data_IF_248467394187
#
_entry.id   IF_248467394187
#
_cell.length_a   1.000
_cell.length_b   1.000
_cell.length_c   1.000
_cell.angle_alpha   90.00
_cell.angle_beta   90.00
_cell.angle_gamma   90.00
#
_symmetry.space_group_name_H-M   'P 1'
#
loop_
_entity.id
_entity.type
_entity.pdbx_description
1 polymer ?
#
# COMPACT_ATOMS: atom_id res chain seq x y z
N UNK A 1 -35.28 24.57 -22.85
CA UNK A 1 -34.08 23.82 -22.94
C UNK A 1 -33.78 22.30 -22.13
N UNK A 2 -34.71 21.23 -22.09
CA UNK A 2 -34.63 20.65 -20.42
C UNK A 2 -33.29 19.78 -20.44
N UNK A 3 -32.23 20.02 -19.75
CA UNK A 3 -30.49 19.38 -19.47
C UNK A 3 -31.06 18.20 -19.57
N UNK A 4 -30.19 17.64 -20.93
CA UNK A 4 -30.20 16.11 -20.83
C UNK A 4 -30.13 15.51 -19.59
N UNK A 5 -29.64 15.90 -18.74
CA UNK A 5 -29.12 15.17 -17.50
C UNK A 5 -30.48 14.88 -16.81
N UNK A 6 -31.32 14.90 -16.86
CA UNK A 6 -32.43 14.78 -16.35
C UNK A 6 -33.75 13.88 -17.11
N UNK A 7 -33.64 13.25 -18.49
CA UNK A 7 -33.74 12.04 -19.46
C UNK A 7 -33.32 10.73 -18.88
N UNK A 8 -33.84 10.51 -17.02
CA UNK A 8 -33.70 9.36 -17.12
C UNK A 8 -34.85 8.41 -17.08
N UNK A 9 -35.00 7.10 -17.03
CA UNK A 9 -36.06 5.91 -17.45
C UNK A 9 -36.99 6.73 -16.01
N UNK A 10 -38.62 6.58 -16.20
CA UNK A 10 -39.16 7.17 -15.22
C UNK A 10 -39.47 6.45 -13.77
N UNK A 11 -38.79 4.86 -13.98
CA UNK A 11 -38.40 4.36 -13.05
C UNK A 11 -36.88 4.80 -11.90
N UNK A 12 -36.21 5.08 -12.55
CA UNK A 12 -35.31 5.85 -11.01
C UNK A 12 -35.48 6.39 -9.89
N UNK A 13 -35.28 6.22 -8.78
CA UNK A 13 -35.81 6.68 -7.52
C UNK A 13 -34.95 8.60 -7.91
N UNK A 14 -36.15 9.39 -6.96
CA UNK A 14 -35.53 10.79 -7.27
C UNK A 14 -34.11 11.20 -6.40
N UNK A 15 -34.10 10.46 -5.85
CA UNK A 15 -32.30 10.67 -4.60
C UNK A 15 -31.91 10.13 -5.98
N UNK A 16 -31.67 9.32 -6.42
CA UNK A 16 -30.52 8.76 -7.63
C UNK A 16 -30.21 9.53 -9.00
N UNK A 17 -31.67 10.07 -9.22
CA UNK A 17 -31.09 10.91 -10.42
C UNK A 17 -30.63 12.68 -9.74
N UNK A 18 -31.14 12.65 -8.66
CA UNK A 18 -30.53 13.87 -7.69
C UNK A 18 -28.96 13.36 -7.75
N UNK A 19 -28.61 12.52 -7.43
CA UNK A 19 -26.86 12.10 -6.81
C UNK A 19 -26.22 11.97 -8.63
N UNK A 20 -26.66 11.36 -9.54
CA UNK A 20 -26.05 11.68 -10.99
C UNK A 20 -25.99 12.54 -11.37
N UNK A 21 -26.91 13.76 -11.26
CA UNK A 21 -26.53 15.31 -11.35
C UNK A 21 -25.58 15.82 -11.28
N UNK A 22 -25.37 15.73 -9.41
CA UNK A 22 -24.62 16.44 -8.84
C UNK A 22 -22.98 15.77 -9.23
N UNK A 23 -22.70 13.94 -9.14
CA UNK A 23 -21.79 13.62 -9.82
C UNK A 23 -21.50 13.76 -11.06
N UNK A 24 -22.16 14.41 -11.86
CA UNK A 24 -21.75 14.82 -13.21
C UNK A 24 -21.18 15.95 -13.41
N UNK A 25 -22.27 16.79 -12.75
CA UNK A 25 -21.77 18.38 -12.47
C UNK A 25 -19.97 18.51 -12.00
N UNK A 26 -19.57 17.34 -10.79
CA UNK A 26 -18.38 17.63 -10.85
C UNK A 26 -17.44 16.58 -11.59
N UNK A 27 -17.70 15.85 -12.15
CA UNK A 27 -16.99 15.07 -13.57
C UNK A 27 -16.80 16.42 -14.23
N UNK A 28 -17.58 17.14 -14.90
CA UNK A 28 -17.24 18.12 -15.91
C UNK A 28 -15.99 19.07 -15.73
N UNK A 29 -16.02 18.73 -14.15
CA UNK A 29 -14.21 19.41 -13.73
C UNK A 29 -12.86 18.81 -13.66
N UNK A 30 -13.48 17.41 -14.50
CA UNK A 30 -12.00 17.16 -14.70
C UNK A 30 -10.87 17.29 -15.62
N UNK A 31 -9.84 17.49 -14.83
CA UNK A 31 -8.48 17.99 -15.47
C UNK A 31 -7.26 16.97 -15.59
N UNK A 32 -6.63 16.81 -16.82
CA UNK A 32 -5.40 16.13 -16.96
C UNK A 32 -5.69 14.58 -17.53
N UNK A 33 -7.30 14.60 -17.90
CA UNK A 33 -7.39 13.33 -18.76
C UNK A 33 -8.95 14.00 -19.00
N UNK A 34 -9.29 12.69 -19.61
CA UNK A 34 -11.02 12.07 -20.06
C UNK A 34 -11.35 10.94 -19.63
N UNK A 35 -12.69 10.97 -19.19
CA UNK A 35 -13.32 9.73 -18.88
C UNK A 35 -14.91 9.81 -19.55
N UNK A 36 -15.10 8.36 -20.12
CA UNK A 36 -16.22 7.92 -21.01
C UNK A 36 -17.06 7.13 -19.95
N UNK A 37 -18.39 7.73 -19.97
CA UNK A 37 -19.26 6.87 -18.67
C UNK A 37 -20.37 6.28 -19.91
N UNK A 38 -20.75 5.01 -19.36
CA UNK A 38 -21.62 4.25 -20.28
C UNK A 38 -22.46 3.86 -19.44
N UNK A 39 -23.86 4.02 -19.95
CA UNK A 39 -25.15 4.19 -18.75
C UNK A 39 -26.30 3.57 -19.81
N UNK A 40 -26.31 2.33 -20.02
CA UNK A 40 -26.95 1.20 -20.90
C UNK A 40 -26.80 2.19 -22.65
N UNK A 41 -28.18 2.48 -22.92
CA UNK A 41 -27.33 2.77 -24.17
C UNK A 41 -26.96 4.33 -24.49
N UNK A 42 -26.77 5.07 -23.49
CA UNK A 42 -26.30 6.94 -23.18
C UNK A 42 -24.95 6.44 -23.08
N UNK A 43 -23.84 7.73 -23.58
CA UNK A 43 -22.66 7.55 -23.55
C UNK A 43 -22.13 9.19 -23.56
N UNK A 44 -21.67 9.52 -22.08
CA UNK A 44 -21.04 10.61 -21.59
C UNK A 44 -19.82 10.58 -21.64
N UNK A 45 -19.53 11.82 -22.26
CA UNK A 45 -17.75 12.40 -22.02
C UNK A 45 -17.35 13.64 -20.93
N UNK A 46 -16.33 13.58 -20.20
CA UNK A 46 -16.11 14.66 -19.41
C UNK A 46 -15.17 14.81 -19.44
N UNK A 47 -13.66 15.72 -18.92
CA UNK A 47 -13.09 15.85 -18.91
C UNK A 47 -11.96 16.33 -20.40
N UNK A 48 -10.37 16.08 -20.58
CA UNK A 48 -9.73 16.54 -21.48
C UNK A 48 -9.42 15.39 -22.63
N UNK A 49 -10.38 15.24 -23.76
CA UNK A 49 -10.48 14.21 -24.72
C UNK A 49 -9.16 14.01 -25.69
N UNK A 50 -8.20 15.15 -25.83
CA UNK A 50 -6.91 15.40 -25.89
C UNK A 50 -5.94 15.38 -25.36
N UNK A 51 -6.33 14.67 -23.94
CA UNK A 51 -5.25 14.24 -22.63
C UNK A 51 -5.04 12.81 -22.99
N UNK A 52 -3.58 12.54 -23.04
CA UNK A 52 -2.89 11.34 -22.53
C UNK A 52 -4.11 10.22 -21.72
N UNK A 53 -4.48 10.48 -20.74
CA UNK A 53 -5.05 9.46 -19.62
C UNK A 53 -6.32 9.57 -19.94
N UNK A 54 -7.27 8.66 -20.85
CA UNK A 54 -8.45 8.12 -21.26
C UNK A 54 -8.61 6.83 -19.83
N UNK A 55 -9.70 7.29 -19.27
CA UNK A 55 -10.85 6.32 -18.79
C UNK A 55 -12.50 5.79 -19.28
N UNK A 56 -12.49 4.46 -18.67
CA UNK A 56 -14.12 4.29 -19.50
C UNK A 56 -14.62 3.69 -17.95
N UNK A 57 -15.82 4.17 -17.69
CA UNK A 57 -16.68 3.14 -16.62
C UNK A 57 -18.30 2.98 -17.50
N UNK A 58 -18.42 1.78 -17.17
CA UNK A 58 -19.53 1.28 -17.83
C UNK A 58 -20.51 1.45 -16.43
N UNK A 59 -22.07 1.47 -15.84
CA UNK A 59 -22.77 1.82 -14.78
C UNK A 59 -23.57 0.72 -15.25
N UNK A 60 -23.32 0.00 -14.39
CA UNK A 60 -24.32 -1.76 -14.61
C UNK A 60 -25.76 -1.00 -13.33
N UNK A 61 -25.47 -0.86 -12.53
CA UNK A 61 -27.04 -0.42 -11.48
C UNK A 61 -26.74 1.35 -10.94
N UNK A 62 -27.91 2.44 -11.13
CA UNK A 62 -28.11 3.41 -11.33
C UNK A 62 -28.10 3.22 -10.11
N UNK A 63 -28.29 2.18 -9.16
CA UNK A 63 -28.35 2.69 -7.41
C UNK A 63 -26.72 3.31 -7.31
N UNK A 64 -25.75 2.87 -8.02
CA UNK A 64 -24.53 3.30 -7.51
C UNK A 64 -24.02 4.79 -7.59
N UNK A 65 -24.69 5.75 -8.26
CA UNK A 65 -24.65 7.07 -7.91
C UNK A 65 -24.71 7.43 -6.84
N UNK A 66 -25.97 7.22 -5.81
CA UNK A 66 -26.30 7.06 -4.83
C UNK A 66 -25.16 6.54 -3.65
N UNK A 67 -25.10 5.74 -3.68
CA UNK A 67 -24.09 4.95 -3.14
C UNK A 67 -22.88 5.83 -2.94
N UNK A 68 -22.05 6.29 -3.85
CA UNK A 68 -21.00 6.88 -4.23
C UNK A 68 -21.22 8.53 -3.22
N UNK A 69 -22.46 8.81 -3.65
CA UNK A 69 -22.44 10.26 -3.23
C UNK A 69 -22.51 10.32 -1.78
N UNK A 70 -23.08 9.41 -1.16
CA UNK A 70 -23.40 9.00 0.59
C UNK A 70 -22.17 8.70 1.31
N UNK A 71 -21.26 7.53 0.46
CA UNK A 71 -19.94 6.89 1.06
C UNK A 71 -18.85 6.91 0.35
N UNK A 72 -19.07 8.10 -0.75
CA UNK A 72 -17.46 8.52 -1.11
C UNK A 72 -17.04 7.34 -1.99
N UNK A 73 -15.23 7.07 -1.63
CA UNK A 73 -14.22 6.56 -2.43
C UNK A 73 -14.51 5.05 -2.14
N UNK A 74 -15.14 4.93 -0.62
CA UNK A 74 -15.24 3.28 -0.18
C UNK A 74 -16.67 2.66 -0.56
N UNK A 75 -17.42 3.80 -0.93
CA UNK A 75 -18.61 3.15 -1.54
C UNK A 75 -18.12 3.03 -2.99
N UNK A 76 -17.76 3.70 -3.39
CA UNK A 76 -17.49 3.45 -5.32
C UNK A 76 -16.96 1.80 -5.32
N UNK A 77 -15.65 1.77 -4.34
CA UNK A 77 -15.01 0.45 -4.43
C UNK A 77 -15.57 -0.95 -4.16
N UNK A 78 -17.50 -0.72 -2.92
CA UNK A 78 -17.73 -1.67 -2.34
C UNK A 78 -18.51 -1.87 -3.96
N UNK A 79 -19.51 -0.98 -4.46
CA UNK A 79 -19.79 -0.96 -5.27
C UNK A 79 -19.27 -1.58 -6.54
N UNK A 80 -17.78 -1.78 -7.04
CA UNK A 80 -16.90 -2.45 -8.04
C UNK A 80 -17.19 -4.19 -7.12
N UNK A 81 -16.26 -4.08 -6.44
CA UNK A 81 -16.95 -5.32 -5.61
C UNK A 81 -17.76 -5.91 -6.15
N UNK A 82 -19.16 -5.20 -5.64
CA UNK A 82 -20.32 -5.89 -6.15
C UNK A 82 -21.01 -5.82 -7.51
N UNK A 83 -20.54 -5.30 -8.18
CA UNK A 83 -20.48 -5.87 -9.52
C UNK A 83 -21.67 -4.36 -10.14
N UNK A 84 -21.55 -3.49 -9.36
CA UNK A 84 -22.96 -2.21 -9.94
C UNK A 84 -21.99 -1.65 -10.96
N UNK A 85 -21.01 -1.59 -11.18
CA UNK A 85 -20.06 -0.68 -12.15
C UNK A 85 -19.05 -1.57 -12.54
N UNK A 86 -18.35 -1.20 -13.85
CA UNK A 86 -17.24 -1.75 -14.54
C UNK A 86 -16.44 -0.98 -15.32
N UNK A 87 -15.48 -1.38 -15.62
CA UNK A 87 -14.28 -0.83 -16.72
C UNK A 87 -13.41 -1.61 -17.19
N UNK A 88 -12.96 -1.92 -18.34
CA UNK A 88 -12.19 -2.02 -19.24
C UNK A 88 -10.77 -2.11 -18.42
N UNK A 89 -10.62 -0.99 -17.79
CA UNK A 89 -8.71 -0.58 -17.31
C UNK A 89 -9.07 0.33 -15.94
N UNK A 90 -8.88 -0.68 -14.91
CA UNK A 90 -8.93 0.12 -13.32
C UNK A 90 -8.35 1.06 -13.48
N UNK A 91 -6.93 0.84 -13.48
CA UNK A 91 -5.41 1.66 -13.13
C UNK A 91 -5.82 3.09 -13.62
N UNK A 92 -6.41 3.50 -14.92
CA UNK A 92 -6.14 4.52 -15.86
C UNK A 92 -7.86 5.22 -15.02
N UNK A 93 -9.09 4.68 -14.63
CA UNK A 93 -9.73 5.76 -13.91
C UNK A 93 -9.35 5.68 -12.24
N UNK A 94 -8.48 4.97 -12.02
CA UNK A 94 -8.24 5.20 -10.36
C UNK A 94 -6.84 6.65 -10.55
N UNK A 95 -5.90 6.69 -11.32
CA UNK A 95 -5.42 7.48 -11.75
C UNK A 95 -6.23 8.93 -12.30
N UNK A 96 -7.16 8.67 -12.84
CA UNK A 96 -7.92 9.86 -13.30
C UNK A 96 -8.38 10.33 -12.06
N UNK A 97 -9.02 9.80 -10.91
CA UNK A 97 -9.96 10.07 -10.03
C UNK A 97 -8.86 10.68 -9.08
N UNK A 98 -7.50 9.65 -8.78
CA UNK A 98 -6.50 10.09 -7.94
C UNK A 98 -5.70 12.05 -8.28
N UNK A 99 -5.32 12.14 -9.21
CA UNK A 99 -4.83 13.02 -9.76
C UNK A 99 -6.27 14.39 -9.35
N UNK A 100 -7.63 14.24 -9.58
CA UNK A 100 -8.16 15.18 -9.37
C UNK A 100 -8.87 14.62 -8.15
N UNK A 101 -8.16 14.61 -6.88
CA UNK A 101 -8.61 14.53 -5.75
C UNK A 101 -8.75 15.70 -5.25
N UNK A 102 -9.05 16.96 -5.33
CA UNK A 102 -9.15 18.06 -4.76
C UNK A 102 -10.76 18.14 -5.30
N UNK A 103 -11.01 17.61 -6.52
CA UNK A 103 -12.69 17.45 -6.83
C UNK A 103 -13.30 17.02 -5.76
N UNK A 104 -12.85 15.97 -5.94
CA UNK A 104 -13.51 14.78 -4.69
C UNK A 104 -13.72 14.67 -3.12
N UNK A 105 -12.78 15.38 -3.16
CA UNK A 105 -13.06 16.64 -1.43
C UNK A 105 -13.94 16.92 -1.34
N UNK A 106 -14.05 17.84 -2.32
CA UNK A 106 -14.98 18.64 -1.54
C UNK A 106 -16.59 17.85 -2.17
N UNK A 107 -16.64 16.68 -2.89
CA UNK A 107 -17.84 15.59 -2.11
C UNK A 107 -17.83 15.00 -1.35
N UNK A 108 -16.34 14.76 -0.29
CA UNK A 108 -15.85 14.21 0.82
C UNK A 108 -16.47 15.22 2.02
N UNK A 109 -16.45 16.33 1.84
CA UNK A 109 -16.22 17.64 2.86
C UNK A 109 -17.84 17.67 3.17
N UNK A 110 -18.82 17.66 1.80
CA UNK A 110 -20.35 18.25 1.70
C UNK A 110 -20.76 17.11 2.30
N UNK A 111 -20.68 15.91 2.26
CA UNK A 111 -21.38 14.67 2.92
C UNK A 111 -20.81 14.15 4.37
N UNK A 112 -19.44 14.50 4.40
CA UNK A 112 -19.17 14.15 6.36
C UNK A 112 -19.64 14.25 7.03
N UNK A 113 -20.89 14.63 6.99
CA UNK A 113 -21.97 15.28 8.20
C UNK A 113 -22.65 13.38 8.65
N UNK A 114 -23.25 13.04 7.80
CA UNK A 114 -23.87 11.92 7.65
C UNK A 114 -23.23 10.28 7.98
N UNK A 115 -22.33 10.38 8.08
CA UNK A 115 -22.14 8.29 7.83
C UNK A 115 -20.90 8.45 8.87
N UNK A 116 -19.45 9.41 9.39
CA UNK A 116 -18.45 8.90 10.02
C UNK A 116 -18.16 8.69 11.41
N UNK A 117 -18.90 9.21 12.46
CA UNK A 117 -18.77 8.38 13.77
C UNK A 117 -18.24 6.40 14.20
N UNK A 118 -19.25 5.96 12.92
CA UNK A 118 -19.31 4.53 12.87
C UNK A 118 -17.91 3.92 12.89
N UNK A 119 -17.23 4.25 11.42
CA UNK A 119 -16.04 4.27 10.49
C UNK A 119 -14.97 4.55 11.77
N UNK A 120 -14.92 5.82 12.22
CA UNK A 120 -13.69 5.95 13.28
C UNK A 120 -13.65 5.13 14.28
N UNK A 121 -15.03 4.74 14.74
CA UNK A 121 -14.83 4.14 16.27
C UNK A 121 -14.43 2.56 15.71
N UNK A 122 -14.99 2.13 14.47
CA UNK A 122 -14.20 0.67 13.90
C UNK A 122 -12.87 0.94 14.11
N UNK A 123 -12.18 1.77 13.40
CA UNK A 123 -10.52 2.50 13.33
C UNK A 123 -10.03 2.80 14.62
N UNK A 124 -10.83 2.99 15.41
CA UNK A 124 -10.26 3.49 16.78
C UNK A 124 -9.81 1.76 17.41
N UNK A 125 -11.21 0.96 17.45
CA UNK A 125 -11.06 -0.23 17.92
C UNK A 125 -9.84 -0.95 17.36
N UNK A 126 -9.20 -1.37 16.22
CA UNK A 126 -8.28 -1.97 15.30
C UNK A 126 -7.01 -1.04 15.54
N UNK A 127 -6.71 -0.34 16.59
CA UNK A 127 -5.74 0.33 16.90
C UNK A 127 -4.46 -0.90 16.53
N UNK A 128 -3.48 -0.62 16.50
CA UNK A 128 -1.91 -1.68 16.70
C UNK A 128 -1.32 -1.33 18.07
N UNK A 129 -2.29 -2.19 19.22
CA UNK A 129 -1.87 -2.30 20.41
C UNK A 129 -1.20 -3.76 20.41
N UNK A 130 -0.59 -4.24 21.15
CA UNK A 130 0.75 -5.48 20.96
C UNK A 130 -0.67 -6.56 20.59
N UNK A 131 -1.33 -6.77 20.94
CA UNK A 131 -2.26 -7.59 20.96
C UNK A 131 -3.19 -7.35 19.46
N UNK A 132 -3.34 -6.36 19.10
CA UNK A 132 -3.85 -6.84 17.95
C UNK A 132 -3.31 -6.21 16.50
N UNK A 133 -1.77 -5.89 16.77
CA UNK A 133 -1.11 -5.89 16.17
C UNK A 133 -0.54 -7.56 15.45
N UNK A 134 -0.99 -8.57 16.39
CA UNK A 134 -0.71 -9.73 16.17
C UNK A 134 -2.04 -10.32 15.32
N UNK A 135 -3.40 -10.09 15.45
CA UNK A 135 -4.68 -9.81 14.83
C UNK A 135 -4.36 -9.42 13.35
N UNK A 136 -4.09 -7.95 13.43
CA UNK A 136 -3.91 -7.52 12.12
C UNK A 136 -2.71 -7.85 10.87
N UNK A 137 -2.03 -8.52 11.46
CA UNK A 137 -0.91 -9.01 10.65
C UNK A 137 -1.76 -10.25 10.47
N UNK A 138 -1.64 -11.53 11.50
CA UNK A 138 -2.24 -12.68 10.69
C UNK A 138 -3.78 -12.98 9.86
N UNK A 139 -4.38 -11.61 10.11
CA UNK A 139 -5.78 -11.79 9.49
C UNK A 139 -5.60 -11.08 7.49
N UNK A 140 -4.22 -10.28 7.55
CA UNK A 140 -3.59 -10.12 6.25
C UNK A 140 -2.90 -11.29 5.62
N UNK A 141 -2.02 -12.08 6.66
CA UNK A 141 -1.20 -12.73 5.82
C UNK A 141 -1.67 -14.31 5.66
N UNK A 142 -3.23 -14.62 6.54
CA UNK A 142 -3.87 -15.60 6.80
C UNK A 142 -4.19 -16.22 5.51
N UNK A 143 -4.64 -15.14 3.99
CA UNK A 143 -4.40 -15.70 3.02
C UNK A 143 -3.65 -17.06 2.49
N UNK A 144 -2.48 -17.42 3.01
CA UNK A 144 -1.86 -18.62 2.88
C UNK A 144 -1.02 -18.55 1.95
N UNK A 145 0.41 -18.75 2.67
CA UNK A 145 1.66 -18.73 1.37
C UNK A 145 1.54 -18.96 -0.26
N UNK A 146 0.83 -19.92 -0.27
CA UNK A 146 0.24 -20.35 -1.64
C UNK A 146 -0.56 -19.40 -2.61
N UNK A 147 -1.15 -18.38 -1.78
CA UNK A 147 -1.73 -17.34 -2.29
C UNK A 147 -0.67 -16.18 -2.80
N UNK A 148 0.29 -15.94 -1.65
CA UNK A 148 1.19 -15.46 -2.20
C UNK A 148 2.41 -15.15 -3.53
N UNK A 149 2.50 -16.65 -3.16
CA UNK A 149 3.61 -17.08 -4.69
C UNK A 149 3.18 -17.56 -5.73
N UNK A 150 1.19 -17.43 -6.14
CA UNK A 150 1.07 -17.05 -7.28
C UNK A 150 1.27 -15.63 -8.02
N UNK A 151 1.77 -14.52 -7.42
CA UNK A 151 1.59 -13.17 -8.08
C UNK A 151 3.52 -12.47 -7.55
N UNK A 152 3.59 -12.87 -6.08
CA UNK A 152 4.69 -12.08 -6.20
C UNK A 152 6.37 -12.96 -6.76
N UNK A 153 7.26 -11.88 -6.56
CA UNK A 153 8.34 -13.05 -7.26
C UNK A 153 9.05 -14.14 -6.20
N UNK A 154 10.30 -15.17 -7.01
CA UNK A 154 10.46 -16.41 -6.25
C UNK A 154 11.06 -16.00 -4.84
N UNK A 155 11.56 -15.13 -4.67
CA UNK A 155 11.82 -14.86 -2.97
C UNK A 155 10.55 -14.39 -2.43
N UNK A 156 9.57 -14.54 -2.60
CA UNK A 156 8.50 -13.64 -2.24
C UNK A 156 8.35 -12.35 -1.03
N UNK A 157 9.03 -11.36 -1.87
CA UNK A 157 8.73 -10.21 -1.59
C UNK A 157 8.17 -9.65 -1.92
N UNK A 158 6.99 -9.58 -0.72
CA UNK A 158 5.61 -8.68 -0.73
C UNK A 158 6.32 -6.56 -0.46
N UNK A 159 7.21 -5.92 -1.23
CA UNK A 159 7.11 -4.78 -1.25
C UNK A 159 7.88 -4.21 -2.62
N UNK A 160 7.76 -3.22 -3.07
CA UNK A 160 8.50 -2.25 -4.09
C UNK A 160 9.83 -3.19 -4.54
N UNK A 161 10.17 -3.32 -5.94
CA UNK A 161 10.86 -3.79 -6.30
C UNK A 161 11.99 -2.25 -6.82
N UNK A 162 13.39 -2.47 -6.97
CA UNK A 162 13.68 -1.39 -7.91
C UNK A 162 14.51 -1.42 -9.11
N UNK A 163 13.54 -1.06 -10.23
CA UNK A 163 14.62 -0.77 -11.77
C UNK A 163 15.73 -0.39 -12.43
N UNK A 164 16.49 -0.85 -12.39
CA UNK A 164 17.76 -0.47 -13.31
C UNK A 164 17.60 -0.20 -14.41
N UNK A 165 16.20 -0.54 -15.21
CA UNK A 165 16.37 -0.43 -16.87
C UNK A 165 14.44 -0.60 -17.13
N UNK A 166 14.68 -0.61 -18.64
CA UNK A 166 13.22 -0.72 -18.48
C UNK A 166 12.77 -2.32 -19.10
N UNK A 167 14.14 -3.37 -19.32
CA UNK A 167 13.64 -4.58 -19.60
C UNK A 167 14.29 -5.58 -18.38
N UNK A 168 14.17 -4.84 -17.45
CA UNK A 168 14.89 -5.86 -16.22
C UNK A 168 13.14 -6.04 -15.31
N UNK A 169 13.30 -7.84 -15.37
CA UNK A 169 12.64 -8.43 -14.49
C UNK A 169 12.32 -8.60 -13.24
N UNK A 170 11.30 -8.60 -12.49
CA UNK A 170 10.74 -8.41 -11.27
C UNK A 170 11.62 -8.87 -10.21
N UNK A 171 12.11 -10.52 -10.48
CA UNK A 171 13.32 -11.15 -9.41
C UNK A 171 14.63 -10.16 -9.81
N UNK A 172 15.34 -9.08 -10.94
CA UNK A 172 16.47 -9.00 -11.16
C UNK A 172 15.99 -7.43 -10.08
N UNK A 173 15.17 -6.75 -10.07
CA UNK A 173 14.79 -5.86 -9.34
C UNK A 173 14.25 -5.88 -8.22
N UNK A 174 14.30 -6.92 -7.62
CA UNK A 174 13.91 -7.22 -6.36
C UNK A 174 15.13 -7.37 -5.74
N UNK A 175 16.19 -8.17 -6.26
CA UNK A 175 17.56 -8.31 -5.82
C UNK A 175 18.27 -6.90 -6.07
N UNK A 176 18.19 -6.37 -6.82
CA UNK A 176 18.98 -4.91 -7.15
C UNK A 176 18.30 -3.78 -5.78
N UNK A 177 17.35 -3.73 -5.85
CA UNK A 177 16.37 -3.04 -4.19
C UNK A 177 17.05 -3.72 -2.98
N UNK A 178 17.22 -5.43 -2.54
CA UNK A 178 18.11 -5.25 -1.53
C UNK A 178 19.61 -5.01 -1.52
N UNK A 179 20.40 -5.39 -2.59
CA UNK A 179 21.49 -4.60 -2.79
C UNK A 179 21.66 -3.68 -2.67
N UNK A 180 20.69 -2.23 -2.97
CA UNK A 180 21.24 -1.11 -2.64
C UNK A 180 20.81 -0.33 -1.36
N UNK A 181 20.31 -1.30 -0.45
CA UNK A 181 19.80 -1.47 0.88
C UNK A 181 21.02 -1.58 2.05
N UNK A 182 21.43 -2.75 1.28
CA UNK A 182 22.96 -3.08 2.07
C UNK A 182 23.86 -2.13 1.78
N UNK A 183 23.78 -1.69 1.00
CA UNK A 183 25.46 -0.67 0.07
C UNK A 183 24.77 0.64 1.03
N UNK A 184 23.82 1.29 1.16
CA UNK A 184 23.81 1.96 2.28
C UNK A 184 23.37 1.93 3.54
N UNK A 185 23.57 0.98 4.28
CA UNK A 185 24.37 0.41 5.38
C UNK A 185 25.41 0.66 5.44
N UNK A 186 26.33 0.50 4.17
CA UNK A 186 28.30 -0.26 4.09
C UNK A 186 28.50 -1.32 4.84
N UNK A 187 27.35 -2.45 4.32
CA UNK A 187 27.58 -3.53 5.10
C UNK A 187 28.28 -4.18 4.75
N UNK A 188 29.19 -4.94 5.99
CA UNK A 188 30.02 -5.91 5.92
C UNK A 188 30.04 -7.26 6.40
N UNK A 189 30.90 -7.75 6.42
CA UNK A 189 30.99 -9.24 7.18
C UNK A 189 31.35 -9.50 8.91
N UNK A 190 31.50 -8.18 9.43
CA UNK A 190 31.47 -7.84 10.63
C UNK A 190 30.54 -7.02 11.53
N UNK A 191 29.47 -7.00 10.81
CA UNK A 191 28.43 -6.39 11.34
C UNK A 191 27.57 -7.71 11.49
N UNK A 192 26.72 -6.82 12.83
CA UNK A 192 24.94 -7.41 13.02
C UNK A 192 24.16 -6.60 12.72
N UNK A 193 23.53 -6.81 11.61
CA UNK A 193 22.36 -6.53 11.00
C UNK A 193 21.12 -6.78 11.89
N UNK A 194 20.37 -6.12 12.62
CA UNK A 194 19.00 -5.91 12.82
C UNK A 194 18.33 -6.03 11.37
N UNK A 195 16.84 -7.33 11.13
CA UNK A 195 16.12 -6.42 10.58
C UNK A 195 14.66 -6.88 11.18
N UNK A 196 13.79 -5.33 11.04
CA UNK A 196 12.83 -5.69 11.54
C UNK A 196 11.31 -5.76 10.24
N UNK A 197 10.91 -6.82 10.60
CA UNK A 197 9.64 -7.30 9.39
C UNK A 197 10.59 -8.50 8.32
N UNK A 198 10.59 -9.65 8.88
CA UNK A 198 11.85 -10.91 8.41
C UNK A 198 10.64 -11.20 6.92
N UNK A 199 9.65 -10.81 6.82
CA UNK A 199 8.87 -11.19 5.81
C UNK A 199 9.00 -13.03 5.78
N UNK A 200 9.53 -13.47 4.57
CA UNK A 200 9.56 -14.87 4.21
C UNK A 200 11.43 -15.17 4.14
N UNK A 201 12.04 -14.29 4.70
CA UNK A 201 13.43 -14.09 5.49
C UNK A 201 14.60 -13.90 3.44
N UNK A 202 13.87 -13.37 3.04
CA UNK A 202 14.76 -12.99 1.72
C UNK A 202 15.67 -11.84 1.71
N UNK A 203 15.62 -10.63 2.51
CA UNK A 203 16.75 -9.64 2.84
C UNK A 203 17.41 -10.41 3.96
N UNK A 204 16.97 -11.22 4.89
CA UNK A 204 18.32 -11.41 6.00
C UNK A 204 19.06 -13.14 5.09
N UNK A 205 18.48 -13.57 4.25
CA UNK A 205 19.31 -14.56 3.63
C UNK A 205 20.25 -13.48 2.88
N UNK A 206 19.68 -12.86 1.55
CA UNK A 206 20.18 -11.75 1.21
C UNK A 206 21.64 -11.30 1.65
N UNK A 207 21.48 -10.56 2.98
CA UNK A 207 22.67 -9.99 3.69
C UNK A 207 23.76 -10.57 3.98
N UNK A 208 22.91 -12.31 4.77
CA UNK A 208 23.84 -13.57 5.16
C UNK A 208 25.26 -14.19 3.99
N UNK A 209 24.34 -14.08 2.31
CA UNK A 209 24.96 -14.44 1.94
C UNK A 209 26.16 -13.51 0.87
N UNK A 210 25.28 -12.84 0.99
CA UNK A 210 26.09 -11.69 -0.20
C UNK A 210 27.49 -10.60 0.93
N UNK A 211 27.11 -10.25 1.68
CA UNK A 211 28.07 -9.60 2.61
C UNK A 211 28.56 -10.25 3.63
N UNK A 212 28.39 -11.48 4.12
CA UNK A 212 28.54 -12.51 5.05
C UNK A 212 28.49 -11.84 6.44
N UNK A 213 27.35 -11.29 6.94
CA UNK A 213 27.54 -10.15 8.07
C UNK A 213 26.39 -11.57 8.79
N UNK A 214 26.13 -11.15 10.17
CA UNK A 214 25.27 -11.96 11.12
C UNK A 214 24.24 -10.95 10.60
N UNK A 215 22.74 -11.53 11.10
CA UNK A 215 21.79 -10.84 11.25
C UNK A 215 20.83 -11.91 11.61
N UNK A 216 20.00 -10.95 12.79
CA UNK A 216 18.95 -10.81 13.89
C UNK A 216 17.70 -10.31 12.96
N UNK A 217 16.22 -10.99 12.67
CA UNK A 217 15.07 -10.68 11.78
C UNK A 217 14.10 -11.15 12.58
N UNK A 218 12.93 -10.23 12.82
CA UNK A 218 11.75 -10.48 13.80
C UNK A 218 10.85 -10.50 12.67
N UNK A 219 9.71 -11.40 13.31
CA UNK A 219 7.92 -11.47 13.11
C UNK A 219 7.22 -11.43 13.79
N UNK A 220 6.08 -11.04 13.62
CA UNK A 220 4.81 -11.40 14.20
C UNK A 220 3.82 -12.37 13.68
N UNK A 221 4.00 -12.90 12.63
CA UNK A 221 3.85 -13.96 11.91
C UNK A 221 3.83 -15.33 12.45
N UNK A 222 3.41 -16.13 12.50
CA UNK A 222 3.98 -17.60 12.95
C UNK A 222 4.52 -18.48 11.24
N UNK A 223 3.36 -17.99 10.23
CA UNK A 223 3.85 -18.60 9.11
C UNK A 223 4.75 -18.42 8.67
N UNK A 224 5.29 -16.67 8.33
CA UNK A 224 6.85 -15.92 8.30
C UNK A 224 7.71 -17.16 8.91
N UNK A 225 7.59 -17.23 10.68
CA UNK A 225 8.81 -17.62 11.27
C UNK A 225 9.26 -18.99 10.62
N UNK A 226 7.92 -19.87 10.49
CA UNK A 226 8.49 -21.47 10.02
C UNK A 226 8.94 -20.87 8.55
N UNK A 227 8.41 -20.36 8.16
CA UNK A 227 8.65 -20.48 6.34
C UNK A 227 10.22 -19.66 6.54
N UNK A 228 10.24 -18.63 6.66
CA UNK A 228 11.94 -17.62 6.71
C UNK A 228 13.07 -19.15 7.55
N UNK A 229 12.14 -19.44 8.64
CA UNK A 229 13.33 -20.71 9.05
C UNK A 229 14.23 -21.56 8.28
N UNK A 230 12.66 -22.26 8.10
CA UNK A 230 13.44 -23.36 6.94
C UNK A 230 13.76 -22.98 5.50
N UNK A 231 13.56 -21.54 5.00
CA UNK A 231 14.83 -20.85 3.82
C UNK A 231 15.62 -20.69 4.73
N UNK A 232 15.97 -20.15 5.98
CA UNK A 232 17.48 -19.87 6.42
C UNK A 232 18.32 -21.17 6.84
N UNK A 233 17.86 -22.59 6.94
CA UNK A 233 18.13 -24.00 6.92
C UNK A 233 18.17 -24.34 5.81
N UNK A 234 17.52 -24.32 4.56
CA UNK A 234 18.20 -24.58 3.03
C UNK A 234 19.44 -24.21 2.70
N UNK A 235 19.22 -22.74 3.21
CA UNK A 235 20.63 -21.75 2.45
C UNK A 235 21.76 -22.00 3.00
N UNK A 236 22.08 -23.16 4.11
CA UNK A 236 23.05 -23.28 5.33
C UNK A 236 23.71 -21.96 6.19
N UNK A 237 22.49 -21.01 6.16
CA UNK A 237 23.03 -20.17 6.75
C UNK A 237 22.72 -20.25 8.53
N UNK A 238 22.47 -20.93 9.15
CA UNK A 238 21.64 -21.05 10.54
C UNK A 238 22.78 -20.49 11.42
N UNK A 239 23.83 -20.51 11.57
CA UNK A 239 25.56 -20.26 12.03
C UNK A 239 25.14 -18.42 12.16
N UNK A 240 24.60 -17.84 10.63
CA UNK A 240 24.86 -16.67 10.39
C UNK A 240 23.68 -15.50 10.36
N UNK A 241 22.21 -16.38 10.89
CA UNK A 241 20.91 -15.66 10.47
C UNK A 241 20.40 -16.34 11.63
N UNK A 242 19.58 -15.57 12.51
CA UNK A 242 18.53 -15.87 13.72
C UNK A 242 16.97 -15.21 13.32
N UNK A 243 16.67 -16.14 13.48
CA UNK A 243 14.70 -15.23 13.20
C UNK A 243 14.05 -16.01 14.44
N UNK A 244 13.80 -14.41 14.80
CA UNK A 244 12.72 -14.52 16.15
C UNK A 244 11.08 -14.30 15.91
N UNK A 245 10.52 -14.79 16.64
CA UNK A 245 8.86 -14.65 16.69
C UNK A 245 8.83 -13.47 18.05
N UNK A 246 9.27 -12.38 17.42
CA UNK A 246 8.71 -11.55 18.53
C UNK A 246 8.37 -9.79 18.24
N UNK A 247 8.38 -9.50 19.31
CA UNK A 247 7.24 -8.00 18.98
C UNK A 247 8.46 -6.98 18.45
N UNK A 248 8.81 -5.91 17.78
CA UNK A 248 10.09 -5.19 17.73
C UNK A 248 10.20 -4.81 18.66
N UNK A 249 9.28 -3.94 19.58
CA UNK A 249 9.36 -3.33 21.07
C UNK A 249 9.89 -4.31 22.16
N UNK A 250 9.71 -5.98 21.96
CA UNK A 250 10.78 -6.40 22.65
C UNK A 250 12.22 -7.02 22.79
N UNK A 251 12.30 -6.77 21.47
CA UNK A 251 13.97 -6.70 21.33
C UNK A 251 14.58 -6.40 22.13
N UNK A 252 15.83 -7.41 22.41
CA UNK A 252 16.61 -6.83 23.01
C UNK A 252 18.34 -6.61 22.25
N UNK A 253 19.43 -6.13 23.29
CA UNK A 253 20.64 -6.22 22.24
C UNK A 253 20.99 -4.62 20.96
N UNK A 254 21.98 -4.91 20.92
CA UNK A 254 22.18 -3.57 19.82
C UNK A 254 23.27 -4.26 18.91
N UNK A 255 23.02 -3.12 17.82
CA UNK A 255 23.76 -3.90 16.66
C UNK A 255 24.27 -3.12 15.95
N UNK A 256 24.87 -3.15 14.85
CA UNK A 256 25.93 -2.05 14.24
C UNK A 256 24.97 -1.63 12.63
N UNK A 257 23.63 -2.09 12.23
CA UNK A 257 22.98 -2.02 11.41
C UNK A 257 21.60 -2.41 11.66
N UNK A 258 20.59 -1.59 10.72
CA UNK A 258 19.39 -1.91 11.28
C UNK A 258 18.30 -1.38 9.71
N UNK A 259 17.84 -2.32 9.36
CA UNK A 259 17.51 -2.56 7.75
C UNK A 259 15.63 -2.81 8.56
N UNK A 260 14.25 -1.77 7.99
CA UNK A 260 13.02 -2.17 7.83
C UNK A 260 12.60 -1.77 6.38
N UNK A 261 11.88 -3.14 6.14
CA UNK A 261 11.34 -3.17 4.44
C UNK A 261 9.66 -2.65 4.67
N UNK A 262 9.00 -1.98 4.29
CA UNK A 262 8.19 -1.19 4.43
C UNK A 262 6.96 -2.48 5.50
N UNK A 263 7.42 -2.18 6.61
CA UNK A 263 6.96 -2.55 7.75
C UNK A 263 6.20 -1.19 8.51
N UNK A 264 6.94 0.12 8.45
CA UNK A 264 6.56 0.81 9.31
C UNK A 264 4.97 1.45 9.17
N UNK A 265 4.40 0.61 8.00
CA UNK A 265 2.73 1.44 7.93
C UNK A 265 2.48 0.32 9.33
N UNK A 266 2.88 -0.72 9.24
CA UNK A 266 2.07 -1.87 10.02
C UNK A 266 1.94 -1.28 11.45
N UNK A 267 2.65 -0.27 11.81
CA UNK A 267 2.97 0.64 13.04
C UNK A 267 1.76 1.03 13.18
N UNK A 268 1.55 2.10 12.29
CA UNK A 268 -0.01 2.76 13.10
C UNK A 268 0.38 4.10 13.53
N UNK A 269 -0.41 5.27 13.22
CA UNK A 269 0.21 6.70 13.67
C UNK A 269 1.01 6.85 14.86
N UNK A 270 0.11 6.49 16.18
CA UNK A 270 0.28 6.71 17.15
C UNK A 270 1.82 5.89 17.51
N UNK A 271 2.39 5.26 17.01
CA UNK A 271 3.09 4.04 17.92
C UNK A 271 4.51 4.66 16.80
N UNK A 272 4.42 5.42 15.79
CA UNK A 272 5.62 5.73 14.93
C UNK A 272 6.46 6.63 15.81
N UNK A 273 6.30 6.98 16.97
CA UNK A 273 7.60 7.88 18.03
C UNK A 273 8.64 6.77 18.00
N UNK A 274 7.45 5.04 18.97
CA UNK A 274 7.83 4.43 19.23
C UNK A 274 8.89 3.21 18.59
N UNK A 275 8.37 3.48 17.86
CA UNK A 275 9.27 2.92 16.11
C UNK A 275 10.49 3.16 16.19
N UNK A 276 11.08 4.53 15.78
CA UNK A 276 12.12 5.28 15.94
C UNK A 276 12.99 5.26 17.43
N UNK A 277 12.37 5.28 18.26
CA UNK A 277 13.19 5.18 19.31
C UNK A 277 13.65 3.99 20.13
N UNK A 278 12.70 2.69 19.27
CA UNK A 278 13.02 1.54 19.37
C UNK A 278 14.10 0.76 18.36
N UNK A 279 14.45 1.68 17.35
CA UNK A 279 15.40 1.70 16.16
C UNK A 279 16.55 2.17 17.18
N UNK A 280 16.49 3.34 17.63
CA UNK A 280 17.88 4.05 18.21
C UNK A 280 18.47 3.32 18.97
N UNK A 281 17.21 2.85 20.20
CA UNK A 281 17.88 1.94 21.11
C UNK A 281 18.67 0.52 20.88
N UNK A 282 18.30 -0.36 19.69
CA UNK A 282 18.85 -1.18 18.92
C UNK A 282 20.18 -1.21 18.39
N UNK A 283 20.55 0.37 17.66
CA UNK A 283 21.66 0.46 17.02
C UNK A 283 22.90 0.91 18.41
N UNK A 284 23.94 0.79 17.77
CA UNK A 284 25.02 1.22 18.37
C UNK A 284 25.40 3.02 17.87
N UNK A 285 25.62 3.91 19.19
CA UNK A 285 26.42 4.99 18.47
C UNK A 285 27.18 4.78 16.88
N UNK A 286 27.12 5.79 16.18
CA UNK A 286 27.99 5.71 14.79
C UNK A 286 26.82 4.56 13.63
N UNK A 287 25.96 3.67 14.22
CA UNK A 287 25.45 2.92 13.61
C UNK A 287 24.67 3.38 12.10
N UNK A 288 23.57 2.92 11.06
CA UNK A 288 22.89 3.01 9.85
C UNK A 288 21.99 2.24 10.27
N UNK A 289 21.10 3.08 9.81
CA UNK A 289 19.59 2.12 9.68
C UNK A 289 19.22 2.66 7.85
N UNK A 290 18.18 2.03 7.12
CA UNK A 290 17.86 2.08 6.46
C UNK A 290 16.58 1.23 6.31
N UNK A 291 15.83 2.22 5.85
CA UNK A 291 14.06 1.98 5.94
C UNK A 291 13.23 2.46 4.50
N UNK A 292 12.84 1.39 4.16
CA UNK A 292 12.24 0.99 2.62
C UNK A 292 10.69 1.50 3.46
N UNK A 293 9.97 2.71 3.16
CA UNK A 293 8.55 2.76 3.73
C UNK A 293 7.34 3.89 2.53
N UNK A 294 6.68 3.56 2.48
CA UNK A 294 5.24 3.98 1.62
C UNK A 294 5.44 5.35 2.27
N UNK A 295 5.09 6.05 1.46
CA UNK A 295 4.92 7.58 1.98
C UNK A 295 3.80 8.44 1.38
N UNK A 296 3.21 9.48 1.89
CA UNK A 296 1.57 10.22 1.94
C UNK A 296 2.21 11.22 1.25
N UNK A 297 1.80 12.07 0.20
CA UNK A 297 2.38 13.30 -0.11
C UNK A 297 2.10 14.33 1.56
N UNK A 298 2.93 14.75 1.64
CA UNK A 298 3.56 15.74 3.26
C UNK A 298 1.45 16.57 2.78
N UNK A 299 1.33 17.59 2.04
CA UNK A 299 0.16 18.31 1.62
C UNK A 299 -1.50 17.53 2.06
N UNK A 300 -0.91 16.18 2.00
CA UNK A 300 -2.28 15.07 2.09
C UNK A 300 -2.55 14.50 3.84
N UNK A 301 -1.19 14.30 4.17
CA UNK A 301 -1.17 13.87 5.44
C UNK A 301 -2.18 14.26 6.65
N UNK A 302 -2.62 15.64 6.56
CA UNK A 302 -3.27 16.08 7.67
C UNK A 302 -4.73 15.53 7.82
N UNK A 303 -4.47 15.42 6.11
CA UNK A 303 -6.71 15.02 6.15
C UNK A 303 -6.43 13.56 6.11
N UNK A 304 -5.55 12.67 5.34
CA UNK A 304 -5.07 11.68 5.46
C UNK A 304 -5.30 10.73 6.80
N UNK A 305 -4.78 11.40 8.16
CA UNK A 305 -4.77 10.85 9.30
C UNK A 305 -6.17 10.59 10.32
N UNK A 306 -7.01 11.60 9.26
CA UNK A 306 -8.33 11.47 10.00
C UNK A 306 -9.37 10.38 9.05
N UNK A 307 -8.76 10.05 8.54
CA UNK A 307 -9.95 9.08 7.23
C UNK A 307 -9.25 7.44 7.54
N UNK A 308 -10.64 7.01 7.07
CA UNK A 308 -10.24 5.75 6.51
C UNK A 308 -10.27 5.66 5.09
N UNK A 309 -9.24 4.61 4.61
CA UNK A 309 -9.13 4.46 2.96
C UNK A 309 -9.42 2.96 3.02
N UNK A 310 -9.26 2.78 1.34
CA UNK A 310 -10.07 1.33 0.90
C UNK A 310 -8.59 0.15 1.96
N UNK A 311 -7.63 0.86 1.50
CA UNK A 311 -6.37 0.06 2.43
C UNK A 311 -6.60 -0.79 3.88
N UNK A 312 -6.70 0.50 4.31
CA UNK A 312 -6.90 0.33 5.83
C UNK A 312 -8.39 -0.50 5.96
N UNK A 313 -9.24 -0.27 5.26
CA UNK A 313 -10.35 -1.23 5.32
C UNK A 313 -10.59 -1.92 5.23
N UNK A 314 -9.92 -2.85 3.93
CA UNK A 314 -10.15 -3.74 3.39
C UNK A 314 -8.93 -5.07 3.38
N UNK A 315 -7.61 -4.28 2.83
CA UNK A 315 -6.48 -5.15 2.70
C UNK A 315 -5.74 -5.07 3.76
N UNK A 316 -4.88 -3.94 4.90
CA UNK A 316 -4.41 -3.74 5.96
C UNK A 316 -5.14 -2.98 7.09
N UNK A 317 -5.69 -3.72 8.05
CA UNK A 317 -6.63 -2.87 9.32
C UNK A 317 -5.52 -2.47 10.03
N UNK A 318 -5.76 -0.97 10.51
CA UNK A 318 -4.79 -0.20 11.05
C UNK A 318 -3.67 -0.12 11.08
N UNK A 319 -3.32 -0.17 9.65
CA UNK A 319 -2.31 0.52 8.81
C UNK A 319 -2.30 2.07 8.54
N UNK A 320 -0.86 2.69 8.10
CA UNK A 320 -1.02 3.79 8.33
C UNK A 320 0.54 4.38 7.66
N UNK A 321 0.16 5.16 6.30
CA UNK A 321 1.13 5.78 5.43
C UNK A 321 2.19 6.85 6.68
N UNK A 322 3.13 6.93 6.70
CA UNK A 322 3.71 8.41 7.36
C UNK A 322 4.02 9.31 6.07
N UNK A 323 4.41 10.41 6.20
CA UNK A 323 4.86 11.48 5.29
C UNK A 323 6.69 12.03 5.28
N UNK A 324 7.33 12.10 4.56
CA UNK A 324 8.62 12.44 4.76
C UNK A 324 8.92 13.19 5.77
N UNK A 325 8.09 14.66 5.75
CA UNK A 325 8.08 15.58 6.70
C UNK A 325 7.84 15.27 8.14
N UNK A 326 6.67 14.04 8.43
CA UNK A 326 6.58 13.47 9.85
C UNK A 326 7.76 12.29 10.33
N UNK A 327 8.14 12.04 9.29
CA UNK A 327 9.02 10.54 9.67
C UNK A 327 10.51 11.54 10.13
N UNK A 328 10.76 12.90 9.39
CA UNK A 328 12.04 13.47 9.99
C UNK A 328 11.60 14.41 11.23
N UNK A 329 10.72 14.91 11.19
CA UNK A 329 9.95 15.55 12.51
C UNK A 329 10.25 14.35 13.96
N UNK A 330 9.42 12.97 13.55
CA UNK A 330 9.42 11.95 14.81
C UNK A 330 10.98 11.87 15.27
N UNK A 331 12.00 11.19 14.17
CA UNK A 331 13.39 11.36 14.14
C UNK A 331 14.41 12.29 14.97
N UNK A 332 13.79 14.01 14.78
CA UNK A 332 14.75 15.02 14.97
C UNK A 332 14.24 15.04 16.55
N UNK A 333 12.64 14.76 17.18
CA UNK A 333 11.79 15.46 18.66
C UNK A 333 12.57 13.98 19.29
N UNK A 334 13.00 12.71 19.12
CA UNK A 334 12.95 11.32 19.91
C UNK A 334 13.73 10.78 19.83
N UNK A 335 14.59 11.04 18.72
CA UNK A 335 16.18 10.78 18.88
C UNK A 335 17.17 11.33 18.16
N UNK A 336 18.45 10.94 18.09
CA UNK A 336 19.49 11.24 17.62
C UNK A 336 20.17 11.10 16.62
N UNK A 337 19.08 10.29 15.62
CA UNK A 337 19.27 10.27 13.90
C UNK A 337 19.10 11.30 13.09
N UNK A 338 20.57 10.83 12.10
CA UNK A 338 20.72 12.05 11.23
C UNK A 338 20.78 11.67 10.13
N UNK A 339 19.49 12.24 9.22
CA UNK A 339 19.75 11.88 7.91
C UNK A 339 20.33 11.90 7.43
N UNK A 340 20.76 10.97 6.01
CA UNK A 340 22.39 10.75 5.17
C UNK A 340 21.90 10.65 3.53
N UNK A 341 20.87 9.88 3.83
CA UNK A 341 19.68 9.81 2.15
C UNK A 341 18.51 9.55 2.18
N UNK A 342 18.06 9.66 1.19
CA UNK A 342 16.03 9.56 0.71
C UNK A 342 16.78 9.57 -0.39
N UNK A 343 15.86 8.45 -1.03
CA UNK A 343 15.71 8.62 -2.42
C UNK A 343 14.80 7.98 -2.67
N UNK A 344 13.81 8.37 -3.29
CA UNK A 344 12.26 8.24 -3.73
C UNK A 344 12.47 7.04 -4.96
N UNK A 345 12.00 6.05 -5.14
CA UNK A 345 11.36 4.69 -6.13
C UNK A 345 9.95 4.65 -6.15
N UNK A 346 9.07 5.71 -6.24
CA UNK A 346 7.48 5.84 -6.33
C UNK A 346 7.08 5.05 -7.94
N UNK A 347 7.87 5.41 -8.64
CA UNK A 347 7.53 5.04 -10.12
C UNK A 347 7.74 3.44 -9.92
N UNK A 348 8.79 2.47 -9.37
CA UNK A 348 9.14 1.13 -9.18
C UNK A 348 8.33 0.54 -8.81
N UNK A 349 7.60 1.47 -7.46
CA UNK A 349 6.34 0.46 -7.49
C UNK A 349 5.05 0.34 -7.91
N UNK A 350 5.21 1.29 -9.28
CA UNK A 350 4.21 1.23 -9.59
C UNK A 350 3.88 0.13 -10.92
N UNK A 351 5.42 -0.08 -11.26
CA UNK A 351 5.58 -1.26 -12.17
C UNK A 351 5.97 -2.41 -11.72
N UNK A 352 6.51 -2.55 -9.94
CA UNK A 352 6.27 -3.79 -9.54
C UNK A 352 5.01 -4.21 -9.26
N UNK A 353 3.65 -3.19 -9.01
CA UNK A 353 2.00 -3.69 -8.78
C UNK A 353 1.63 -4.19 -10.75
N UNK A 354 2.38 -3.58 -11.31
CA UNK A 354 1.77 -3.70 -12.71
C UNK A 354 2.04 -5.55 -13.11
N UNK A 355 3.51 -5.71 -12.35
CA UNK A 355 3.63 -7.28 -12.73
C UNK A 355 2.97 -8.31 -11.72
N UNK A 356 2.68 -7.67 -10.11
CA UNK A 356 2.00 -8.66 -9.13
C UNK A 356 0.48 -8.61 -10.23
N UNK A 357 -0.02 -7.68 -10.87
CA UNK A 357 -1.54 -7.62 -11.09
C UNK A 357 -1.50 -8.38 -12.27
N UNK A 358 -0.76 -8.25 -13.56
CA UNK A 358 -0.55 -9.14 -14.48
C UNK A 358 -0.50 -11.40 -14.09
N UNK A 359 0.76 -11.13 -13.34
CA UNK A 359 0.69 -12.37 -12.47
C UNK A 359 -0.75 -12.93 -11.73
N UNK A 360 -1.20 -12.33 -11.05
CA UNK A 360 -2.57 -11.96 -10.05
C UNK A 360 -3.52 -12.80 -11.58
N UNK A 361 -3.63 -11.94 -12.57
CA UNK A 361 -4.84 -12.40 -13.43
C UNK A 361 -4.64 -13.96 -14.40
N UNK A 362 -3.18 -13.67 -14.58
CA UNK A 362 -2.48 -14.71 -14.77
C UNK A 362 -3.32 -16.16 -14.21
N UNK A 363 -2.46 -16.14 -13.25
CA UNK A 363 -2.84 -16.96 -12.28
C UNK A 363 -4.32 -17.41 -11.53
N UNK A 364 -4.95 -16.79 -12.36
CA UNK A 364 -6.57 -16.80 -11.64
C UNK A 364 -7.19 -17.89 -10.99
N UNK A 365 -7.29 -18.44 -11.91
CA UNK A 365 -7.80 -20.30 -11.88
C UNK A 365 -6.94 -20.96 -10.77
N UNK A 366 -5.88 -21.15 -10.47
CA UNK A 366 -4.87 -21.74 -9.71
C UNK A 366 -5.40 -21.17 -8.29
N UNK A 367 -5.71 -19.75 -8.07
CA UNK A 367 -5.98 -19.30 -7.08
C UNK A 367 -7.57 -19.45 -6.71
N UNK A 368 -8.15 -19.34 -7.42
CA UNK A 368 -10.03 -19.75 -7.45
C UNK A 368 -10.00 -21.70 -6.76
N UNK A 369 -8.97 -22.17 -6.98
CA UNK A 369 -9.09 -23.79 -6.39
C UNK A 369 -8.48 -23.44 -5.02
N UNK A 370 -7.86 -22.42 -4.14
CA UNK A 370 -7.41 -22.21 -3.05
C UNK A 370 -8.90 -21.71 -2.11
N UNK A 371 -10.44 -21.74 -3.22
CA UNK A 371 -11.54 -21.23 -2.40
C UNK A 371 -11.60 -19.81 -2.19
N UNK A 372 -10.77 -18.85 -3.39
CA UNK A 372 -10.93 -17.64 -3.15
C UNK A 372 -12.16 -17.31 -4.52
N UNK A 373 -13.45 -16.37 -3.77
CA UNK A 373 -14.55 -16.49 -5.12
C UNK A 373 -13.99 -15.23 -5.99
N UNK A 374 -15.29 -14.77 -6.74
CA UNK A 374 -14.90 -13.42 -7.73
C UNK A 374 -15.08 -12.04 -6.90
N UNK A 375 -15.72 -12.34 -6.30
CA UNK A 375 -15.99 -10.76 -5.08
C UNK A 375 -14.46 -10.77 -4.50
N UNK A 376 -13.61 -11.46 -4.07
CA UNK A 376 -12.34 -11.85 -3.43
C UNK A 376 -11.65 -10.93 -5.13
N UNK A 377 -11.37 -11.60 -5.96
CA UNK A 377 -11.06 -11.49 -7.27
C UNK A 377 -11.05 -9.99 -7.56
N UNK A 378 -12.47 -9.62 -7.34
CA UNK A 378 -12.43 -7.80 -7.61
C UNK A 378 -12.04 -6.97 -6.24
N UNK A 379 -11.56 -7.46 -5.15
CA UNK A 379 -11.50 -6.75 -3.98
C UNK A 379 -9.83 -6.43 -4.46
N UNK A 380 -9.27 -7.68 -4.56
CA UNK A 380 -7.91 -7.95 -5.16
C UNK A 380 -7.00 -6.74 -6.02
N UNK A 381 -7.96 -7.06 -7.37
CA UNK A 381 -7.43 -6.07 -8.23
C UNK A 381 -7.74 -4.91 -8.25
N UNK A 382 -9.11 -4.12 -7.08
CA UNK A 382 -9.16 -3.12 -6.89
C UNK A 382 -8.18 -2.74 -6.35
N UNK A 383 -7.55 -3.51 -5.30
CA UNK A 383 -6.14 -2.80 -4.55
C UNK A 383 -5.11 -2.88 -5.24
N UNK A 384 -4.78 -3.57 -5.95
CA UNK A 384 -3.82 -3.70 -7.17
C UNK A 384 -3.41 -2.10 -7.99
N UNK A 385 -4.81 -2.41 -8.44
CA UNK A 385 -4.97 -1.05 -9.25
C UNK A 385 -4.75 0.48 -8.31
N UNK A 386 -5.70 0.52 -7.32
CA UNK A 386 -5.78 1.53 -6.52
C UNK A 386 -4.37 1.70 -6.36
N UNK A 387 -3.31 0.99 -5.67
CA UNK A 387 -1.99 1.51 -5.37
C UNK A 387 -1.15 1.99 -6.55
N UNK A 388 -1.50 0.84 -7.80
CA UNK A 388 -0.97 1.57 -9.02
C UNK A 388 -1.13 2.77 -9.66
N UNK A 389 -2.36 3.20 -9.24
CA UNK A 389 -2.70 4.58 -9.55
C UNK A 389 -2.64 5.87 -8.52
N UNK A 390 -2.08 5.47 -7.38
CA UNK A 390 -1.91 6.04 -6.27
C UNK A 390 -0.51 6.70 -6.77
N UNK A 391 0.57 5.89 -7.07
CA UNK A 391 2.00 6.01 -7.07
C UNK A 391 2.10 6.42 -8.47
N UNK A 392 1.28 6.20 -9.69
CA UNK A 392 1.41 7.17 -10.97
C UNK A 392 1.32 8.56 -10.93
N UNK A 393 0.05 8.46 -10.10
CA UNK A 393 -1.03 9.90 -9.80
C UNK A 393 0.49 11.03 -8.87
N UNK A 394 1.74 10.35 -8.41
CA UNK A 394 2.44 10.53 -7.07
C UNK A 394 1.57 10.98 -5.93
N UNK A 395 0.39 10.59 -5.44
CA UNK A 395 -0.08 10.68 -4.40
C UNK A 395 0.29 10.33 -3.10
N UNK A 396 1.11 9.16 -3.66
CA UNK A 396 1.58 8.35 -2.30
C UNK A 396 2.97 8.60 -3.08
N UNK A 397 4.31 7.60 -2.55
CA UNK A 397 5.44 7.89 -3.00
C UNK A 397 6.51 6.45 -2.06
N UNK A 398 7.09 5.43 -2.50
CA UNK A 398 8.02 4.80 -1.57
C UNK A 398 9.20 5.36 -1.67
N UNK A 399 10.00 5.48 -0.44
CA UNK A 399 11.51 5.79 -0.38
C UNK A 399 11.75 4.98 0.46
N UNK A 400 13.64 4.79 -0.11
CA UNK A 400 14.47 4.54 0.90
C UNK A 400 15.22 5.55 1.31
N UNK A 401 14.94 5.45 3.09
CA UNK A 401 15.74 6.75 4.02
C UNK A 401 16.87 6.02 4.53
N UNK A 402 18.02 6.67 4.46
CA UNK A 402 19.28 6.14 5.63
C UNK A 402 19.00 6.72 6.45
N UNK A 403 19.87 6.68 8.10
CA UNK A 403 19.86 7.57 8.97
C UNK A 403 20.66 6.99 9.85
N UNK A 404 21.78 8.34 10.38
CA UNK A 404 23.04 7.44 11.10
C UNK A 404 22.55 8.21 12.38
N UNK A 405 23.12 6.99 13.41
CA UNK A 405 22.98 7.10 15.14
C UNK A 405 24.23 8.38 15.14
N UNK A 406 23.93 9.51 15.83
CA UNK A 406 25.31 9.80 16.17
C UNK A 406 25.72 10.16 17.83
#
# INVERSE_FOLDING_TARGET
MTDPVFALEPDIPRNVRVARWLLFRLLNGLRGGSLTLREGAQTFQFGDASAALHAEVQVLAPGVYWRILTGGSLAAAQAWMDGDWETPHLTPLLELIARNSQILGQLEKGFRLLGKPVERLRHWMRRNSRAQARENIAAHYDLGNAFYAHFLDEDLLYSSALFNGDEQDLNAAQQAKMARLCDQLALTANDHLLEIGTGWGAMAEYAARHYGCRVTTTTLSQEQYHWATARIARAGLQDRVEVLLCDYRDLTGVYDKLVSVEMIEAVGQRYLPTFFRTCQARLRPGGRMAIQAITIQDQRYRDYSKSVDFIQRYIFPGGFLPSITAMNELMTRHTDFVVRNLFDMGPDYARTLVHWRQRFVHAWQEIEKLGFDDRFRRMWLYYLGYCEAGFNARTISVVQLTAERV
#
